data_IF_670566613785
#
_entry.id   IF_670566613785
#
_cell.length_a   1.000
_cell.length_b   1.000
_cell.length_c   1.000
_cell.angle_alpha   90.00
_cell.angle_beta   90.00
_cell.angle_gamma   90.00
#
_symmetry.space_group_name_H-M   'P 1'
#
loop_
_entity.id
_entity.type
_entity.pdbx_description
1 polymer ?
#
# COMPACT_ATOMS: atom_id res chain seq x y z
N UNK A 1 -9.62 4.44 -16.02
CA UNK A 1 -8.19 4.43 -15.62
C UNK A 1 -8.27 5.42 -14.99
N UNK A 2 -8.34 5.84 -13.66
CA UNK A 2 -8.55 7.27 -12.63
C UNK A 2 -7.10 7.45 -12.35
N UNK A 3 -6.52 8.80 -13.28
CA UNK A 3 -5.86 10.00 -12.89
C UNK A 3 -5.31 9.94 -11.83
N UNK A 4 -4.39 9.95 -11.35
CA UNK A 4 -3.40 9.68 -10.21
C UNK A 4 -2.33 11.17 -9.72
N UNK A 5 -3.28 12.47 -10.90
CA UNK A 5 -2.44 13.54 -10.55
C UNK A 5 -2.72 14.24 -9.50
N UNK A 6 -3.13 13.94 -8.38
CA UNK A 6 -3.13 14.73 -6.69
C UNK A 6 -2.34 14.45 -5.67
N UNK A 7 -1.33 13.64 -6.15
CA UNK A 7 -0.16 13.69 -4.95
C UNK A 7 1.11 14.19 -5.09
N UNK A 8 1.34 15.33 -4.39
CA UNK A 8 3.08 16.01 -4.67
C UNK A 8 3.72 15.19 -5.21
N UNK A 9 4.15 15.79 -6.18
CA UNK A 9 5.33 14.92 -6.91
C UNK A 9 6.79 14.64 -6.52
N UNK A 10 7.08 14.93 -5.37
CA UNK A 10 8.06 14.84 -4.63
C UNK A 10 8.40 14.27 -3.43
N UNK A 11 7.02 13.30 -2.57
CA UNK A 11 6.91 12.86 -1.11
C UNK A 11 6.89 11.82 -1.65
N UNK A 12 7.19 10.21 -1.81
CA UNK A 12 6.22 9.06 -1.80
C UNK A 12 6.03 8.87 -0.15
N UNK A 13 5.08 8.29 -0.49
CA UNK A 13 4.36 7.65 1.43
C UNK A 13 5.65 6.88 1.41
N UNK A 14 6.52 5.96 1.16
CA UNK A 14 7.01 5.06 1.58
C UNK A 14 8.38 5.81 2.00
N UNK A 15 8.82 7.23 1.90
CA UNK A 15 9.76 8.47 2.41
C UNK A 15 9.47 8.30 3.68
N UNK A 16 8.36 8.10 4.44
CA UNK A 16 8.13 8.15 5.81
C UNK A 16 8.32 6.73 6.14
N UNK A 17 8.15 5.75 5.67
CA UNK A 17 8.40 4.38 6.22
C UNK A 17 9.66 4.18 6.22
N UNK A 18 10.72 4.96 4.87
CA UNK A 18 12.28 4.45 5.16
C UNK A 18 12.60 5.52 6.44
N UNK A 19 12.47 6.44 6.60
CA UNK A 19 12.56 7.09 7.84
C UNK A 19 12.43 6.27 9.42
N UNK A 20 11.57 5.96 9.53
CA UNK A 20 10.97 4.73 10.45
C UNK A 20 11.88 3.67 10.38
N UNK A 21 11.87 2.96 9.44
CA UNK A 21 12.81 1.81 8.93
C UNK A 21 14.19 2.12 9.61
N UNK A 22 15.11 3.54 9.13
CA UNK A 22 16.04 3.72 9.37
C UNK A 22 16.55 4.09 11.16
N UNK A 23 15.25 4.78 11.36
CA UNK A 23 14.90 4.80 13.00
C UNK A 23 14.80 3.59 13.73
N UNK A 24 14.23 2.30 13.34
CA UNK A 24 14.12 1.07 13.87
C UNK A 24 15.65 0.32 13.86
N UNK A 25 16.56 0.31 12.65
CA UNK A 25 17.54 0.12 12.72
C UNK A 25 18.56 0.44 13.33
N UNK A 26 18.67 1.88 13.84
CA UNK A 26 19.08 2.55 15.01
C UNK A 26 18.90 2.28 16.28
N UNK A 27 17.77 1.58 16.55
CA UNK A 27 17.59 1.71 17.63
C UNK A 27 17.50 0.15 18.05
N UNK A 28 16.80 -0.76 17.32
CA UNK A 28 16.75 -2.33 17.72
C UNK A 28 17.48 -2.98 17.02
N UNK A 29 18.77 -2.81 15.74
CA UNK A 29 19.56 -3.04 15.16
C UNK A 29 18.42 -4.29 13.98
N UNK A 30 17.47 -3.91 13.79
CA UNK A 30 16.72 -4.34 12.83
C UNK A 30 15.93 -3.77 11.13
N UNK A 31 16.38 -4.45 10.99
CA UNK A 31 15.50 -3.85 9.23
C UNK A 31 14.51 -3.99 8.94
N UNK A 32 13.68 -3.34 8.41
CA UNK A 32 12.08 -2.95 7.46
C UNK A 32 11.86 -3.63 6.27
N UNK A 33 10.87 -4.76 5.80
CA UNK A 33 10.61 -4.91 4.35
C UNK A 33 9.24 -4.65 4.83
N UNK A 34 8.82 -4.10 3.42
CA UNK A 34 7.37 -4.04 3.12
C UNK A 34 6.93 -4.90 1.76
N UNK A 35 6.22 -5.41 1.84
CA UNK A 35 5.36 -6.79 1.06
C UNK A 35 4.84 -6.22 0.46
N UNK A 36 4.96 -5.66 -1.10
CA UNK A 36 4.36 -4.94 -1.98
C UNK A 36 3.69 -6.56 -2.98
N UNK A 37 2.61 -5.91 -3.69
CA UNK A 37 1.90 -6.21 -4.77
C UNK A 37 2.47 -5.61 -5.88
N UNK A 38 2.02 -6.55 -6.83
CA UNK A 38 2.58 -6.12 -8.62
C UNK A 38 1.73 -4.78 -9.49
N UNK A 39 1.19 -3.83 -8.20
CA UNK A 39 0.93 -3.05 -8.91
C UNK A 39 1.74 -1.95 -9.69
N UNK A 40 1.28 -1.36 -11.02
CA UNK A 40 2.29 -0.21 -11.82
C UNK A 40 2.40 0.85 -11.15
N UNK A 41 1.77 1.39 -9.85
CA UNK A 41 2.17 2.67 -8.60
C UNK A 41 3.71 2.16 -7.92
N UNK A 42 3.70 0.95 -7.72
CA UNK A 42 4.82 0.72 -6.98
C UNK A 42 5.94 0.30 -8.09
N UNK A 43 6.03 0.44 -9.15
CA UNK A 43 6.83 0.29 -9.75
C UNK A 43 7.15 1.34 -10.72
N UNK A 44 7.28 2.55 -10.30
CA UNK A 44 7.13 3.83 -10.45
C UNK A 44 8.68 4.28 -10.93
N UNK A 45 9.08 4.95 -12.36
CA UNK A 45 10.51 5.76 -12.20
C UNK A 45 10.76 6.16 -10.78
N UNK A 46 9.96 6.68 -10.28
CA UNK A 46 10.16 7.49 -8.72
C UNK A 46 10.27 6.81 -7.59
N UNK A 47 10.06 5.22 -7.35
CA UNK A 47 9.93 4.54 -6.32
C UNK A 47 11.64 3.71 -7.33
N UNK A 48 11.76 3.44 -8.16
CA UNK A 48 12.91 3.01 -9.00
C UNK A 48 14.84 3.57 -7.92
N UNK A 49 14.16 5.28 -8.59
CA UNK A 49 14.99 6.40 -8.21
C UNK A 49 15.49 6.30 -6.68
N UNK A 50 14.22 6.22 -5.46
CA UNK A 50 14.43 5.79 -4.55
C UNK A 50 14.81 4.68 -3.67
N UNK A 51 14.70 3.58 -4.58
CA UNK A 51 14.81 1.99 -3.96
C UNK A 51 16.28 2.01 -3.26
N UNK A 52 17.46 2.63 -3.95
CA UNK A 52 18.87 2.52 -3.33
C UNK A 52 19.03 3.31 -1.84
N UNK A 53 18.20 4.30 -1.97
CA UNK A 53 18.40 5.20 -0.95
C UNK A 53 17.85 4.15 0.21
N UNK A 54 16.30 3.77 -0.17
CA UNK A 54 15.84 3.49 0.91
C UNK A 54 16.61 1.72 1.15
N UNK A 55 17.28 1.29 0.74
CA UNK A 55 18.03 0.09 0.88
C UNK A 55 19.32 1.06 1.99
N UNK A 56 19.82 1.53 1.59
CA UNK A 56 21.17 2.12 2.80
C UNK A 56 20.20 2.65 4.07
N UNK A 57 19.21 3.30 4.30
CA UNK A 57 18.58 3.62 5.23
C UNK A 57 17.65 1.96 6.18
N UNK A 58 17.49 0.85 5.37
CA UNK A 58 17.47 -0.03 6.06
C UNK A 58 16.08 -0.65 5.53
N UNK A 59 15.63 0.10 4.61
CA UNK A 59 14.06 -0.64 4.29
C UNK A 59 14.36 -1.27 3.00
N UNK A 60 13.44 -2.29 2.60
CA UNK A 60 13.48 -3.38 1.87
C UNK A 60 11.82 -3.42 0.92
N UNK A 61 12.28 -3.40 -0.29
CA UNK A 61 10.86 -3.64 -0.94
C UNK A 61 10.93 -4.93 -1.26
N UNK A 62 9.61 -5.93 -1.09
CA UNK A 62 9.64 -7.27 -1.38
C UNK A 62 8.39 -7.12 -2.38
N UNK A 63 8.47 -7.55 -3.35
CA UNK A 63 7.29 -7.85 -4.58
C UNK A 63 7.00 -9.27 -4.55
N UNK A 64 5.88 -9.48 -3.96
CA UNK A 64 4.85 -11.03 -3.96
C UNK A 64 5.03 -11.62 -5.79
N UNK A 65 5.24 -12.99 -5.79
CA UNK A 65 5.20 -13.49 -7.48
C UNK A 65 4.17 -13.01 -7.98
N UNK A 66 3.85 -12.74 -9.18
CA UNK A 66 3.30 -12.81 -10.15
C UNK A 66 1.69 -13.67 -9.96
N UNK A 67 0.63 -13.13 -10.33
CA UNK A 67 -0.74 -13.83 -9.90
C UNK A 67 -0.80 -14.43 -9.02
N UNK A 68 -0.26 -14.55 -7.67
CA UNK A 68 -0.54 -15.09 -6.14
C UNK A 68 -1.22 -14.04 -4.76
N UNK A 69 -2.21 -13.76 -5.51
CA UNK A 69 -3.16 -13.02 -4.26
C UNK A 69 -3.49 -13.64 -3.08
N UNK A 70 -3.09 -14.91 -3.04
CA UNK A 70 -3.28 -15.50 -1.97
C UNK A 70 -2.28 -15.47 -0.96
N UNK A 71 -1.06 -14.45 -1.40
CA UNK A 71 0.22 -14.21 -0.08
C UNK A 71 -0.11 -13.05 -0.19
N UNK A 72 -0.93 -12.42 -0.37
CA UNK A 72 -1.50 -10.71 0.13
C UNK A 72 -2.34 -10.63 1.17
N UNK A 73 -1.91 -10.68 1.92
CA UNK A 73 -2.64 -11.15 3.30
C UNK A 73 -3.55 -9.74 3.62
N UNK A 74 -3.85 -8.49 2.90
CA UNK A 74 -4.44 -7.19 2.38
C UNK A 74 -5.59 -7.76 1.84
N UNK A 75 -5.79 -9.18 1.13
CA UNK A 75 -6.90 -9.19 0.67
C UNK A 75 -8.06 -10.18 1.20
N UNK A 76 -7.53 -10.33 2.10
CA UNK A 76 -8.39 -10.87 3.12
C UNK A 76 -9.73 -9.84 3.93
N UNK A 77 -8.70 -9.13 4.05
CA UNK A 77 -9.36 -7.53 5.02
C UNK A 77 -10.12 -6.96 3.90
N UNK A 78 -9.80 -6.76 2.93
CA UNK A 78 -10.48 -5.93 1.68
C UNK A 78 -11.47 -6.39 1.34
N UNK A 79 -11.59 -7.79 0.98
CA UNK A 79 -12.95 -8.64 0.98
C UNK A 79 -14.06 -8.59 1.86
N UNK A 80 -13.84 -8.27 3.27
CA UNK A 80 -14.63 -7.79 4.20
C UNK A 80 -15.19 -6.76 4.06
N UNK A 81 -13.61 -5.50 4.15
CA UNK A 81 -14.84 -4.03 3.53
C UNK A 81 -15.47 -4.17 2.88
N UNK A 82 -15.24 -4.58 1.43
CA UNK A 82 -15.71 -4.58 0.28
C UNK A 82 -17.58 -5.52 0.42
N UNK A 83 -17.61 -6.74 1.25
CA UNK A 83 -18.69 -7.06 1.53
C UNK A 83 -19.45 -5.67 2.21
N UNK A 84 -18.94 -5.14 3.37
CA UNK A 84 -19.43 -4.35 4.33
C UNK A 84 -20.31 -3.12 3.85
N UNK A 85 -18.91 -2.98 2.72
CA UNK A 85 -19.97 -1.70 1.55
C UNK A 85 -20.78 -1.90 0.64
N UNK A 86 -21.05 -3.26 0.24
CA UNK A 86 -22.02 -4.05 -0.46
C UNK A 86 -23.10 -4.05 0.63
N UNK A 87 -23.60 -4.48 1.72
CA UNK A 87 -24.26 -4.75 2.80
C UNK A 87 -24.76 -3.37 3.12
N UNK A 88 -24.06 -2.27 2.77
CA UNK A 88 -24.84 -0.81 3.43
C UNK A 88 -25.13 -0.42 2.33
N UNK A 89 -24.90 -0.61 1.14
CA UNK A 89 -25.48 -0.25 -0.04
C UNK A 89 -27.05 -0.99 -0.44
N UNK A 90 -26.88 -2.08 -0.01
CA UNK A 90 -28.21 -2.81 -0.02
C UNK A 90 -29.49 -2.45 0.69
N UNK A 91 -28.70 -2.20 2.32
CA UNK A 91 -29.47 -1.81 3.38
C UNK A 91 -29.98 -0.50 2.81
N UNK A 92 -29.02 0.45 2.27
CA UNK A 92 -29.47 2.16 2.12
C UNK A 92 -30.64 1.72 0.48
N UNK A 93 -30.73 0.82 -0.03
CA UNK A 93 -31.73 0.70 -1.07
C UNK A 93 -33.00 0.30 -0.37
N UNK A 94 -32.88 -0.64 0.68
CA UNK A 94 -34.09 -0.72 0.91
C UNK A 94 -34.96 0.08 2.40
N UNK A 95 -33.92 0.95 2.74
CA UNK A 95 -34.50 2.14 3.22
C UNK A 95 -35.36 3.10 1.84
N UNK A 96 -36.01 2.93 1.04
CA UNK A 96 -36.23 3.50 0.10
C UNK A 96 -36.87 5.28 0.31
N UNK A 97 -36.46 6.21 -0.18
CA UNK A 97 -36.51 7.20 -0.14
C UNK A 97 -37.97 7.71 0.32
N UNK A 98 -37.81 8.65 1.45
CA UNK A 98 -39.21 9.24 2.23
C UNK A 98 -39.88 10.45 0.95
N UNK A 99 -41.39 10.04 1.43
CA UNK A 99 -42.30 10.76 0.69
C UNK A 99 -41.57 12.09 0.56
#
# INVERSE_FOLDING_TARGET
MSDCRGFPHSLLHQDKEAQEAKTNRLKIGIDTVIVLDNSSSHKSHQVRAKEKEWLEMGLYLFFLPTYSPELNLIEGEWHQLKAMQRGLGEAARSWGSPP
#
